data_IF_918818968351
#
_entry.id   IF_918818968351
#
_cell.length_a   1.000
_cell.length_b   1.000
_cell.length_c   1.000
_cell.angle_alpha   90.00
_cell.angle_beta   90.00
_cell.angle_gamma   90.00
#
_symmetry.space_group_name_H-M   'P 1'
#
loop_
_entity.id
_entity.type
_entity.pdbx_description
1 polymer ?
#
# COMPACT_ATOMS: atom_id res chain seq x y z
N UNK A 1 6.94 -29.20 7.04
CA UNK A 1 8.39 -28.22 7.39
C UNK A 1 8.89 -27.32 6.88
N UNK A 2 8.87 -26.45 7.39
CA UNK A 2 9.38 -24.78 6.74
C UNK A 2 11.01 -25.35 5.96
N UNK A 3 10.73 -24.55 4.86
CA UNK A 3 12.11 -24.52 3.41
C UNK A 3 12.74 -23.59 4.08
N UNK A 4 14.45 -23.73 4.95
CA UNK A 4 15.58 -23.46 5.13
C UNK A 4 15.62 -21.91 4.11
N UNK A 5 15.83 -22.09 3.07
CA UNK A 5 15.77 -21.11 2.19
C UNK A 5 14.73 -19.62 2.00
N UNK A 6 13.89 -20.22 1.90
CA UNK A 6 12.38 -19.31 2.51
C UNK A 6 13.15 -18.65 3.83
N UNK A 7 12.86 -18.71 4.54
CA UNK A 7 13.52 -18.44 6.11
C UNK A 7 14.58 -17.42 6.06
N UNK A 8 15.49 -17.95 5.57
CA UNK A 8 16.55 -17.03 5.34
C UNK A 8 16.55 -15.59 4.43
N UNK A 9 15.49 -16.03 3.54
CA UNK A 9 15.22 -14.59 2.34
C UNK A 9 14.26 -13.81 3.55
N UNK A 10 13.34 -14.33 4.18
CA UNK A 10 12.64 -14.20 5.19
C UNK A 10 13.08 -12.70 5.97
N UNK A 11 14.18 -13.38 6.62
CA UNK A 11 14.87 -13.02 7.73
C UNK A 11 15.57 -11.72 7.29
N UNK A 12 16.52 -12.27 6.01
CA UNK A 12 17.33 -11.03 5.70
C UNK A 12 16.30 -9.90 5.12
N UNK A 13 15.13 -10.26 4.77
CA UNK A 13 14.43 -8.79 4.12
C UNK A 13 14.05 -8.08 5.45
N UNK A 14 13.75 -8.82 6.92
CA UNK A 14 13.40 -8.03 8.20
C UNK A 14 14.67 -7.40 8.73
N UNK A 15 15.82 -8.29 8.63
CA UNK A 15 16.76 -7.47 8.71
C UNK A 15 17.20 -6.18 8.07
N UNK A 16 17.46 -6.19 6.67
CA UNK A 16 17.64 -5.07 5.88
C UNK A 16 16.64 -3.69 6.15
N UNK A 17 15.28 -4.33 6.41
CA UNK A 17 14.12 -3.14 6.46
C UNK A 17 14.51 -2.74 8.08
N UNK A 18 14.86 -3.48 9.38
CA UNK A 18 14.95 -2.83 10.31
C UNK A 18 16.44 -1.97 10.61
N UNK A 19 17.38 -2.27 9.63
CA UNK A 19 18.82 -1.73 9.62
C UNK A 19 18.74 -0.76 8.94
N UNK A 20 17.93 -0.41 7.95
CA UNK A 20 17.39 0.92 7.24
C UNK A 20 16.62 1.98 8.34
N UNK A 21 15.59 1.08 9.06
CA UNK A 21 14.72 2.05 10.05
C UNK A 21 15.69 2.23 11.17
N UNK A 22 16.69 2.14 11.76
CA UNK A 22 17.16 2.55 12.28
C UNK A 22 17.90 3.67 11.91
N UNK A 23 19.14 3.30 10.69
CA UNK A 23 20.05 4.16 10.21
C UNK A 23 19.04 5.66 9.42
N UNK A 24 17.59 5.26 9.37
CA UNK A 24 17.49 6.55 9.34
C UNK A 24 16.52 7.53 10.49
N UNK A 25 16.31 6.79 11.74
CA UNK A 25 16.18 6.64 12.87
C UNK A 25 17.97 7.70 13.60
N UNK A 26 18.67 7.34 13.11
CA UNK A 26 20.08 7.49 13.27
C UNK A 26 20.37 9.13 12.77
N UNK A 27 19.89 9.13 11.13
CA UNK A 27 20.21 10.01 10.69
C UNK A 27 19.14 11.18 10.89
N UNK A 28 18.14 11.33 11.27
CA UNK A 28 16.81 12.11 11.88
C UNK A 28 17.31 12.62 12.85
N UNK A 29 18.08 12.27 14.31
CA UNK A 29 18.70 12.35 15.21
C UNK A 29 19.66 12.99 15.27
N UNK A 30 20.65 12.81 14.04
CA UNK A 30 22.03 13.44 13.99
C UNK A 30 22.32 14.39 13.29
N UNK A 31 21.39 14.58 12.47
CA UNK A 31 21.30 15.00 10.64
C UNK A 31 20.41 16.71 10.75
N UNK A 32 19.06 16.36 12.13
CA UNK A 32 18.56 17.92 12.17
C UNK A 32 19.21 18.99 12.16
N UNK A 33 19.06 20.00 10.78
CA UNK A 33 19.93 20.90 10.22
C UNK A 33 19.82 22.31 11.16
N UNK A 34 18.25 22.34 11.78
CA UNK A 34 18.02 23.25 12.73
C UNK A 34 17.16 23.08 13.69
N UNK A 35 16.90 21.51 14.02
CA UNK A 35 16.12 21.39 15.48
C UNK A 35 14.58 21.94 15.66
N UNK A 36 13.85 22.23 14.15
CA UNK A 36 12.72 23.45 13.90
C UNK A 36 11.92 22.34 14.41
N UNK A 37 11.37 20.92 13.92
CA UNK A 37 10.58 20.32 14.28
C UNK A 37 10.87 20.03 15.46
N UNK A 38 11.38 20.08 16.35
CA UNK A 38 11.49 19.78 18.19
C UNK A 38 11.17 20.91 18.55
N UNK A 39 11.61 21.66 17.88
CA UNK A 39 11.98 23.43 19.02
C UNK A 39 10.02 23.99 18.75
N UNK A 40 9.50 23.60 16.67
CA UNK A 40 8.09 23.91 16.65
C UNK A 40 7.02 23.07 17.97
N UNK A 41 7.60 21.64 18.30
CA UNK A 41 6.86 20.94 18.95
C UNK A 41 6.48 20.80 20.46
N UNK A 42 8.19 21.70 20.82
CA UNK A 42 7.74 22.27 22.40
C UNK A 42 7.10 23.33 22.28
N UNK A 43 7.14 24.48 21.64
CA UNK A 43 6.18 25.52 21.50
C UNK A 43 4.69 25.36 21.55
N UNK A 44 4.38 24.13 20.61
CA UNK A 44 2.88 24.16 20.23
C UNK A 44 2.30 23.38 21.76
N UNK A 45 3.33 22.74 22.27
CA UNK A 45 2.81 21.58 23.81
C UNK A 45 3.08 22.50 24.95
N UNK A 46 3.68 23.90 24.87
CA UNK A 46 3.55 24.70 26.34
C UNK A 46 1.35 25.01 26.69
N UNK A 47 2.06 24.98 28.03
CA UNK A 47 0.20 24.85 28.82
C UNK A 47 -0.64 25.62 28.75
N UNK A 48 0.03 26.85 27.87
CA UNK A 48 -1.19 27.61 27.60
C UNK A 48 -2.12 27.74 26.86
N UNK A 49 -1.97 26.58 25.94
CA UNK A 49 -3.44 25.72 25.09
C UNK A 49 -3.83 25.04 26.57
N UNK A 50 -3.79 24.94 27.71
CA UNK A 50 -4.54 23.86 28.44
C UNK A 50 -5.24 25.09 29.64
N UNK A 51 -4.78 26.01 29.52
CA UNK A 51 -5.78 27.82 30.16
C UNK A 51 -6.83 27.92 29.74
N UNK A 52 -7.33 27.68 28.44
CA UNK A 52 -8.25 28.52 27.98
C UNK A 52 -9.47 27.20 27.55
N UNK A 53 -9.74 26.58 27.98
CA UNK A 53 -11.33 26.18 28.11
C UNK A 53 -11.54 24.38 28.49
N UNK A 54 -12.93 24.85 29.31
CA UNK A 54 -13.76 23.67 29.67
C UNK A 54 -14.55 23.01 28.64
N UNK A 55 -13.64 22.57 27.67
CA UNK A 55 -14.42 22.49 26.79
C UNK A 55 -13.61 20.89 25.46
N UNK A 56 -14.23 20.17 25.55
CA UNK A 56 -14.29 18.98 24.59
C UNK A 56 -12.23 18.99 24.29
N UNK A 57 -12.08 16.98 24.80
CA UNK A 57 -10.67 16.78 24.77
C UNK A 57 -10.55 16.87 22.84
N UNK A 58 -11.03 16.53 22.30
CA UNK A 58 -10.70 16.59 20.57
C UNK A 58 -10.38 17.51 20.18
N UNK A 59 -11.23 18.47 20.41
CA UNK A 59 -10.84 19.85 19.86
C UNK A 59 -9.22 20.35 20.05
N UNK A 60 -8.86 20.20 21.00
CA UNK A 60 -7.42 20.43 21.93
C UNK A 60 -6.42 19.81 21.28
N UNK A 61 -6.53 18.39 20.68
CA UNK A 61 -5.93 17.47 19.82
C UNK A 61 -5.87 18.11 18.20
N UNK A 62 -6.60 18.28 17.84
CA UNK A 62 -6.42 19.37 16.51
C UNK A 62 -5.85 20.87 16.54
N UNK A 63 -6.14 21.20 17.36
CA UNK A 63 -5.66 22.32 17.55
C UNK A 63 -4.11 22.27 17.46
N UNK A 64 -3.55 21.34 18.54
CA UNK A 64 -2.05 21.43 19.13
C UNK A 64 -1.50 20.58 17.66
N UNK A 65 -2.20 19.69 17.10
CA UNK A 65 -1.56 19.34 15.78
C UNK A 65 -1.53 19.86 14.48
N UNK A 66 -2.61 20.80 14.37
CA UNK A 66 -2.12 22.12 13.63
C UNK A 66 -1.00 23.05 13.84
N UNK A 67 -1.11 23.48 15.14
CA UNK A 67 0.05 24.45 15.64
C UNK A 67 1.24 23.97 14.96
N UNK A 68 1.19 22.10 15.18
CA UNK A 68 3.32 21.27 15.03
C UNK A 68 3.06 21.79 13.29
N UNK A 69 1.40 20.84 12.61
CA UNK A 69 1.56 20.56 11.17
C UNK A 69 1.82 21.87 10.66
N UNK A 70 0.86 23.01 11.07
CA UNK A 70 1.50 24.05 9.63
C UNK A 70 2.02 24.72 9.13
N UNK A 71 3.17 24.94 10.23
CA UNK A 71 4.31 25.30 10.09
C UNK A 71 5.25 24.69 8.92
N UNK A 72 5.02 23.17 9.24
CA UNK A 72 5.80 22.20 8.60
C UNK A 72 5.91 22.22 7.31
N UNK A 73 4.56 22.34 6.76
CA UNK A 73 3.78 22.66 5.44
C UNK A 73 4.22 23.69 4.63
N UNK A 74 4.32 24.88 5.42
CA UNK A 74 4.61 25.75 4.86
C UNK A 74 6.15 26.16 4.50
N UNK A 75 7.47 25.27 5.34
CA UNK A 75 8.42 25.10 4.80
C UNK A 75 8.22 23.95 3.88
N UNK A 76 7.81 23.10 4.20
CA UNK A 76 7.83 22.26 2.95
C UNK A 76 7.64 22.69 1.10
N UNK A 77 7.00 24.29 1.27
CA UNK A 77 6.75 24.97 0.26
C UNK A 77 7.79 25.97 0.29
N UNK A 78 8.69 26.25 1.02
CA UNK A 78 9.51 27.55 1.26
C UNK A 78 10.63 27.46 -0.01
N UNK A 79 11.28 26.31 -1.10
CA UNK A 79 12.16 25.82 -2.08
C UNK A 79 11.96 24.68 -2.71
N UNK A 80 11.68 25.09 -3.83
CA UNK A 80 11.79 23.85 -5.30
C UNK A 80 12.20 22.22 -4.96
N UNK A 81 13.17 22.07 -4.29
CA UNK A 81 13.71 20.75 -3.30
C UNK A 81 13.06 20.56 -2.29
N UNK A 82 12.32 21.72 -1.70
CA UNK A 82 11.67 20.84 -0.34
C UNK A 82 10.00 20.13 -0.92
N UNK A 83 9.76 21.00 -2.30
CA UNK A 83 8.21 20.83 -3.16
C UNK A 83 8.47 18.98 -3.61
N UNK A 84 10.01 18.61 -4.00
CA UNK A 84 10.77 17.97 -4.86
C UNK A 84 10.44 16.51 -4.14
N UNK A 85 11.10 16.42 -3.34
CA UNK A 85 11.16 15.41 -1.98
C UNK A 85 10.07 15.52 -1.19
N UNK A 86 9.03 16.60 -1.05
CA UNK A 86 7.96 15.99 0.03
C UNK A 86 6.43 15.48 -0.81
N UNK A 87 6.69 15.64 -2.33
CA UNK A 87 5.78 15.17 -3.25
C UNK A 87 6.88 13.65 -3.50
N UNK A 88 8.00 13.42 -3.87
CA UNK A 88 8.33 12.01 -3.63
C UNK A 88 8.02 11.02 -2.28
N UNK A 89 8.41 12.19 -1.16
CA UNK A 89 7.50 11.11 0.26
C UNK A 89 5.84 10.79 0.02
N UNK A 90 4.97 11.56 -0.70
CA UNK A 90 3.77 11.56 -0.63
C UNK A 90 3.74 10.18 -2.03
N UNK A 91 4.32 9.83 -2.75
CA UNK A 91 4.49 8.55 -4.04
C UNK A 91 4.50 7.52 -3.38
N UNK A 92 5.63 7.11 -2.02
CA UNK A 92 5.47 6.15 -1.23
C UNK A 92 4.38 6.05 -0.07
N UNK A 93 3.97 7.27 0.18
CA UNK A 93 2.71 7.04 1.12
C UNK A 93 1.76 6.44 0.95
N UNK A 94 1.25 7.05 -0.29
CA UNK A 94 -0.07 7.23 -0.81
C UNK A 94 -0.48 5.43 -0.81
N UNK A 95 0.47 4.62 -1.85
CA UNK A 95 -0.08 2.97 -1.88
C UNK A 95 0.25 2.67 -0.51
N UNK A 96 1.17 3.06 0.62
CA UNK A 96 0.74 2.76 1.76
C UNK A 96 -0.31 2.28 2.06
N UNK A 97 -0.69 3.60 2.29
CA UNK A 97 -2.18 3.45 3.35
C UNK A 97 -3.18 3.35 2.00
N UNK A 98 -3.09 3.40 1.01
CA UNK A 98 -3.98 2.04 0.12
C UNK A 98 -4.46 0.93 0.66
N UNK A 99 -3.06 0.22 0.44
CA UNK A 99 -2.68 -0.97 0.55
C UNK A 99 -3.25 -1.22 1.91
N UNK A 100 -2.68 -0.79 3.28
CA UNK A 100 -2.68 -0.95 4.68
C UNK A 100 -5.08 -0.69 4.90
N UNK A 101 -5.66 0.44 3.92
CA UNK A 101 -6.32 0.20 4.24
C UNK A 101 -7.56 -0.60 3.72
N UNK A 102 -6.81 -1.55 2.47
CA UNK A 102 -7.82 -2.33 1.78
C UNK A 102 -7.59 -3.86 2.52
N UNK A 103 -6.07 -3.92 3.06
CA UNK A 103 -6.09 -5.04 3.82
C UNK A 103 -6.57 -4.94 5.24
N UNK A 104 -7.16 -4.13 5.82
CA UNK A 104 -7.84 -3.59 6.90
C UNK A 104 -9.56 -3.76 6.75
N UNK A 105 -10.03 -3.49 5.60
CA UNK A 105 -11.53 -3.82 5.49
C UNK A 105 -11.41 -5.32 4.47
N UNK A 106 -10.66 -5.98 4.29
CA UNK A 106 -10.63 -7.36 3.96
C UNK A 106 -11.32 -8.61 4.60
N UNK A 107 -12.17 -9.39 4.71
CA UNK A 107 -12.49 -10.12 5.15
C UNK A 107 -11.01 -11.37 5.48
N UNK A 108 -10.46 -11.31 4.76
CA UNK A 108 -9.13 -12.25 4.17
C UNK A 108 -8.31 -11.84 5.63
N UNK A 109 -7.98 -10.43 6.01
CA UNK A 109 -7.13 -10.16 7.30
C UNK A 109 -7.53 -10.78 8.68
N UNK A 110 -6.88 -12.15 9.35
CA UNK A 110 -7.43 -12.47 9.93
C UNK A 110 -7.37 -12.26 11.03
N UNK A 111 -6.44 -10.64 11.68
CA UNK A 111 -6.14 -10.64 12.78
C UNK A 111 -6.54 -8.96 12.90
N UNK A 112 -7.81 -9.01 13.87
CA UNK A 112 -8.74 -7.55 14.17
C UNK A 112 -7.39 -6.20 14.85
N UNK A 113 -6.25 -7.10 15.70
CA UNK A 113 -5.56 -5.47 16.14
C UNK A 113 -4.38 -5.49 15.09
N UNK A 114 -4.18 -6.59 13.98
CA UNK A 114 -3.25 -5.62 13.00
C UNK A 114 -3.62 -5.18 11.66
N UNK A 115 -5.01 -4.99 11.61
CA UNK A 115 -6.34 -4.35 10.23
C UNK A 115 -6.30 -3.07 11.06
N UNK A 116 -6.40 -3.47 12.39
CA UNK A 116 -5.64 -1.56 12.83
C UNK A 116 -4.62 -0.57 13.20
N UNK A 117 -3.60 -1.36 13.17
CA UNK A 117 -2.62 -1.20 13.51
C UNK A 117 -1.86 -0.19 12.22
N UNK A 118 -1.97 -1.37 11.10
CA UNK A 118 -1.27 -0.71 9.48
C UNK A 118 -1.91 0.01 8.99
N UNK A 119 -2.85 0.95 9.26
CA UNK A 119 -3.37 1.69 9.00
C UNK A 119 -3.20 3.04 9.62
N UNK A 120 -3.14 2.76 11.53
CA UNK A 120 -2.67 3.93 11.93
C UNK A 120 -1.01 4.09 11.62
N UNK A 121 -0.40 3.06 11.46
CA UNK A 121 1.04 3.47 11.30
C UNK A 121 1.44 3.92 9.86
N UNK A 122 0.55 3.89 9.09
CA UNK A 122 0.73 4.28 7.70
C UNK A 122 0.28 6.16 7.64
N UNK A 123 -0.87 5.81 8.70
CA UNK A 123 -1.38 7.69 8.82
C UNK A 123 -0.01 8.08 9.88
N UNK A 124 0.27 7.52 10.35
CA UNK A 124 1.88 8.66 11.25
C UNK A 124 2.68 9.13 10.22
N UNK A 125 2.79 7.99 9.41
CA UNK A 125 4.21 8.37 8.17
C UNK A 125 3.65 9.51 7.76
N UNK A 126 1.94 10.06 7.47
CA UNK A 126 1.46 11.18 6.76
C UNK A 126 2.16 12.59 7.41
N UNK A 127 2.04 12.15 8.98
CA UNK A 127 2.42 13.96 9.24
C UNK A 127 3.80 13.80 10.27
N UNK A 128 4.75 13.15 10.37
CA UNK A 128 5.91 12.96 10.83
C UNK A 128 7.25 12.97 9.78
N UNK A 129 6.85 11.95 8.64
CA UNK A 129 7.67 12.21 7.48
C UNK A 129 8.24 10.66 8.36
N UNK A 130 7.64 9.85 8.83
CA UNK A 130 7.91 8.34 9.29
C UNK A 130 8.56 7.37 8.55
N UNK A 131 9.38 7.84 8.24
CA UNK A 131 10.26 7.01 7.24
C UNK A 131 10.82 5.35 7.84
N UNK A 132 11.07 5.77 9.48
CA UNK A 132 11.44 4.41 10.49
C UNK A 132 10.28 3.77 10.64
N UNK A 133 9.01 4.79 10.60
CA UNK A 133 7.57 3.57 10.75
C UNK A 133 7.00 3.05 9.73
N UNK A 134 7.53 3.10 8.61
CA UNK A 134 6.75 2.69 7.74
C UNK A 134 8.09 1.71 7.34
N UNK A 135 9.72 1.85 6.84
CA UNK A 135 10.60 0.33 7.12
C UNK A 135 10.68 -0.40 8.17
N UNK A 136 10.61 0.00 9.53
CA UNK A 136 10.59 -0.16 10.90
C UNK A 136 9.55 -1.46 11.23
N UNK A 137 8.56 -0.60 12.14
CA UNK A 137 7.31 -1.09 13.09
C UNK A 137 6.11 -1.91 11.82
N UNK A 138 6.30 -1.02 10.72
CA UNK A 138 4.85 -1.57 10.20
C UNK A 138 5.52 -2.76 9.64
N UNK A 139 6.92 -2.71 8.81
CA UNK A 139 7.06 -4.10 7.98
C UNK A 139 7.35 -5.30 9.11
N UNK A 140 7.18 -4.98 10.17
CA UNK A 140 7.35 -6.17 11.01
C UNK A 140 5.79 -6.97 11.14
N UNK A 141 5.12 -5.68 11.83
CA UNK A 141 3.55 -5.79 12.03
C UNK A 141 2.97 -6.82 10.69
N UNK A 142 3.32 -6.92 9.43
CA UNK A 142 2.81 -6.70 8.16
C UNK A 142 3.64 -8.40 7.92
N UNK A 143 4.82 -8.87 8.37
CA UNK A 143 5.19 -9.95 8.29
C UNK A 143 4.68 -11.10 9.34
N UNK A 144 4.64 -10.32 10.34
CA UNK A 144 3.87 -11.19 11.47
C UNK A 144 2.41 -11.56 10.91
N UNK A 145 1.95 -10.54 10.25
CA UNK A 145 0.48 -10.46 9.60
C UNK A 145 0.30 -11.43 8.53
N UNK A 146 1.06 -11.41 7.91
CA UNK A 146 1.60 -12.80 6.61
C UNK A 146 1.70 -13.98 7.08
N UNK A 147 3.08 -13.91 7.91
CA UNK A 147 2.68 -15.60 8.38
C UNK A 147 1.78 -16.12 9.29
N UNK A 148 0.68 -15.40 9.90
CA UNK A 148 -0.13 -15.69 10.32
C UNK A 148 -1.20 -16.20 9.20
N UNK A 149 -1.67 -15.08 8.66
CA UNK A 149 -2.63 -15.66 7.54
C UNK A 149 -1.90 -17.05 6.97
N UNK A 150 -0.65 -17.28 6.23
CA UNK A 150 0.00 -18.35 6.11
C UNK A 150 -0.66 -19.80 6.61
N UNK A 151 -0.64 -19.68 8.44
CA UNK A 151 -0.74 -20.80 8.97
C UNK A 151 -1.77 -21.29 9.01
N UNK A 152 -2.93 -20.05 9.30
CA UNK A 152 -4.77 -20.16 9.24
C UNK A 152 -5.47 -20.18 7.99
N UNK A 153 -4.52 -20.32 6.60
CA UNK A 153 -4.90 -20.08 5.36
C UNK A 153 -6.11 -21.20 5.41
N UNK A 154 -7.67 -20.84 5.31
CA UNK A 154 -8.77 -21.90 4.59
C UNK A 154 -7.79 -22.33 3.13
N UNK A 155 -8.34 -23.98 3.20
CA UNK A 155 -7.94 -24.50 1.54
C UNK A 155 -9.38 -23.50 0.49
N UNK A 156 -10.00 -23.06 0.90
CA UNK A 156 -11.13 -22.06 0.08
C UNK A 156 -9.63 -20.63 -0.52
N UNK A 157 -11.09 -20.36 -1.77
CA UNK A 157 -9.85 -19.21 -2.46
C UNK A 157 -10.63 -17.94 -1.49
N UNK A 158 -9.55 -17.19 -1.43
CA UNK A 158 -10.43 -15.50 -0.73
C UNK A 158 -11.73 -15.25 -0.87
N UNK A 159 -12.21 -14.41 0.09
CA UNK A 159 -13.80 -13.60 0.04
C UNK A 159 -13.48 -12.03 -0.94
N UNK A 160 -13.95 -11.97 -1.46
CA UNK A 160 -14.19 -10.26 -1.77
C UNK A 160 -14.50 -9.38 -0.66
N UNK A 161 -13.80 -8.36 -1.23
CA UNK A 161 -13.61 -7.02 -0.23
C UNK A 161 -15.27 -6.46 -0.88
N UNK A 162 -16.05 -6.42 0.33
CA UNK A 162 -17.40 -5.49 0.26
C UNK A 162 -16.88 -4.43 -0.70
N UNK A 163 -17.95 -4.02 -1.35
CA UNK A 163 -18.20 -3.25 -2.41
C UNK A 163 -18.18 -1.76 -1.68
N UNK A 164 -18.86 -1.40 -0.63
CA UNK A 164 -18.93 -0.53 0.21
C UNK A 164 -17.89 0.24 0.38
N UNK A 165 -17.31 -0.68 0.99
CA UNK A 165 -15.77 -0.58 1.75
C UNK A 165 -14.57 0.58 0.74
N UNK A 166 -14.67 -0.64 -0.69
CA UNK A 166 -13.78 -0.13 -1.83
C UNK A 166 -14.28 1.41 -2.34
N UNK A 167 -15.87 1.46 -1.94
CA UNK A 167 -16.18 2.62 -2.61
C UNK A 167 -15.46 4.23 -1.56
N UNK A 168 -15.88 3.54 0.11
CA UNK A 168 -15.50 5.09 0.71
C UNK A 168 -14.29 4.87 0.31
N UNK A 169 -13.39 4.17 0.65
CA UNK A 169 -11.62 3.61 0.60
C UNK A 169 -11.33 4.76 -0.62
N UNK A 170 -11.89 4.35 -1.48
CA UNK A 170 -11.23 5.20 -3.20
C UNK A 170 -11.98 6.85 -2.54
N UNK A 171 -12.99 7.28 -2.28
CA UNK A 171 -13.85 8.50 -1.77
C UNK A 171 -12.50 9.05 -0.97
N UNK A 172 -11.63 8.85 -0.17
CA UNK A 172 -10.98 8.84 1.00
C UNK A 172 -9.52 8.93 -0.21
N UNK A 173 -9.58 8.46 -0.53
CA UNK A 173 -8.19 8.09 -1.59
C UNK A 173 -7.82 9.52 -2.46
N UNK A 174 -9.12 9.93 -2.72
CA UNK A 174 -9.33 11.04 -3.70
C UNK A 174 -9.19 11.91 -3.21
N UNK A 175 -9.66 12.31 -2.09
CA UNK A 175 -9.60 13.67 -1.70
C UNK A 175 -8.50 13.92 -0.78
N UNK A 176 -7.73 12.49 -0.45
CA UNK A 176 -6.42 12.54 -0.26
C UNK A 176 -5.54 13.04 -1.24
N UNK A 177 -5.44 12.41 -2.29
CA UNK A 177 -5.01 12.74 -3.73
C UNK A 177 -4.81 14.11 -4.05
N UNK A 178 -6.42 14.54 -3.80
CA UNK A 178 -6.90 15.93 -4.45
C UNK A 178 -6.16 17.58 -2.99
N UNK A 179 -6.28 16.80 -1.78
CA UNK A 179 -5.08 17.15 -0.73
C UNK A 179 -4.12 17.71 -1.14
N UNK A 180 -3.36 16.68 -1.30
CA UNK A 180 -2.15 16.80 -1.82
C UNK A 180 -1.58 17.35 -2.55
N UNK A 181 -2.27 17.45 -3.97
CA UNK A 181 -1.98 18.42 -4.79
C UNK A 181 -2.45 19.77 -4.43
N UNK A 182 -3.51 19.94 -4.07
CA UNK A 182 -3.85 21.39 -3.52
C UNK A 182 -2.86 21.93 -2.40
N UNK A 183 -2.14 21.23 -1.37
CA UNK A 183 -1.18 21.65 -0.84
C UNK A 183 0.07 22.07 -2.04
N UNK A 184 0.58 21.47 -2.94
CA UNK A 184 1.81 21.49 -3.99
C UNK A 184 1.33 22.78 -4.70
N UNK A 185 0.36 23.05 -4.79
CA UNK A 185 0.27 24.08 -6.06
C UNK A 185 -0.19 25.35 -5.69
N UNK A 186 -1.30 25.22 -4.51
CA UNK A 186 -1.97 26.75 -3.78
C UNK A 186 -0.64 27.01 -2.96
N UNK A 187 -1.16 28.64 -2.94
CA UNK A 187 -0.08 29.38 -2.28
C UNK A 187 -0.36 29.41 -0.66
N UNK A 188 0.73 29.09 0.49
CA UNK A 188 0.30 29.03 1.43
C UNK A 188 -0.06 29.81 2.61
N UNK A 189 -0.58 31.10 1.98
CA UNK A 189 -0.93 32.01 3.15
C UNK A 189 -2.60 32.44 2.50
N UNK A 190 -3.10 31.40 1.44
CA UNK A 190 -4.44 31.50 1.33
C UNK A 190 -5.11 30.41 1.87
N UNK A 191 -6.25 31.00 2.52
CA UNK A 191 -7.67 30.36 2.96
C UNK A 191 -8.46 28.78 1.76
N UNK A 192 -7.67 28.69 0.83
CA UNK A 192 -7.66 27.38 0.42
C UNK A 192 -6.71 26.67 0.46
N UNK A 193 -5.74 26.65 0.64
CA UNK A 193 -4.58 26.05 0.98
C UNK A 193 -3.96 25.28 2.96
N UNK A 194 -5.05 26.24 3.29
CA UNK A 194 -5.27 25.75 4.89
C UNK A 194 -6.32 24.97 4.77
N UNK A 195 -7.73 25.18 3.90
CA UNK A 195 -8.65 24.08 3.63
C UNK A 195 -7.99 22.53 3.16
N UNK A 196 -6.82 22.51 2.53
CA UNK A 196 -6.08 21.56 1.77
C UNK A 196 -5.43 20.84 2.84
N UNK A 197 -4.99 21.58 3.62
CA UNK A 197 -3.68 20.99 5.10
C UNK A 197 -4.58 20.62 5.39
N UNK A 198 -5.95 21.11 6.18
CA UNK A 198 -6.87 20.12 7.39
C UNK A 198 -7.62 19.16 6.52
N UNK A 199 -7.97 19.31 5.03
CA UNK A 199 -8.02 17.62 4.48
C UNK A 199 -7.57 16.70 4.72
N UNK A 200 -6.36 16.94 4.52
CA UNK A 200 -4.74 16.43 4.19
C UNK A 200 -5.14 15.69 6.16
N UNK A 201 -5.05 16.27 7.01
CA UNK A 201 -4.85 15.80 7.96
C UNK A 201 -5.99 14.97 8.84
N UNK A 202 -7.56 15.38 8.54
CA UNK A 202 -8.46 14.66 8.88
C UNK A 202 -8.56 13.34 8.05
N UNK A 203 -8.08 12.83 7.11
CA UNK A 203 -7.94 12.12 6.21
C UNK A 203 -7.43 10.75 7.08
N UNK A 204 -6.62 10.37 7.76
CA UNK A 204 -5.99 9.22 8.35
C UNK A 204 -7.16 9.04 9.81
N UNK A 205 -7.96 9.96 10.40
CA UNK A 205 -9.20 9.82 10.93
C UNK A 205 -10.42 9.01 10.74
N UNK A 206 -10.43 9.28 9.14
CA UNK A 206 -11.70 8.92 8.36
C UNK A 206 -11.10 7.44 8.06
N UNK A 207 -9.66 6.83 7.64
CA UNK A 207 -9.34 5.49 7.45
C UNK A 207 -9.14 4.74 8.48
N UNK A 208 -9.30 5.01 9.72
CA UNK A 208 -9.40 4.51 11.08
C UNK A 208 -10.25 3.90 11.21
N UNK A 209 -11.81 4.81 10.80
CA UNK A 209 -12.78 4.19 11.51
C UNK A 209 -13.33 3.64 10.41
N UNK A 210 -13.11 3.28 8.95
CA UNK A 210 -13.42 2.91 7.99
C UNK A 210 -13.86 1.54 7.35
N UNK A 211 -12.87 0.54 8.63
CA UNK A 211 -13.31 -0.95 8.82
C UNK A 211 -14.28 -1.40 9.37
N UNK A 212 -14.34 -0.39 10.97
CA UNK A 212 -15.82 -0.30 11.26
C UNK A 212 -17.10 0.35 10.67
N UNK A 213 -16.85 1.18 9.69
CA UNK A 213 -18.08 1.54 8.64
C UNK A 213 -18.25 0.73 7.86
N UNK A 214 -17.42 -0.13 6.84
CA UNK A 214 -17.89 -0.88 6.53
C UNK A 214 -18.36 -2.26 6.42
N UNK A 215 -19.30 -2.30 7.63
CA UNK A 215 -19.27 -3.27 8.64
C UNK A 215 -19.07 -5.03 8.97
N UNK A 216 -17.27 -4.56 9.53
CA UNK A 216 -16.48 -5.36 10.26
C UNK A 216 -16.44 -7.07 9.66
N UNK A 217 -16.38 -7.03 8.64
CA UNK A 217 -16.25 -8.29 8.07
C UNK A 217 -15.60 -9.66 9.09
N UNK A 218 -16.67 -10.27 9.82
CA UNK A 218 -16.32 -11.56 10.53
C UNK A 218 -15.16 -12.25 9.36
N UNK A 219 -13.95 -12.51 9.67
CA UNK A 219 -13.14 -13.23 9.62
C UNK A 219 -14.00 -14.50 9.07
N UNK A 220 -13.39 -15.46 8.09
CA UNK A 220 -14.01 -17.02 7.34
C UNK A 220 -12.99 -17.72 8.52
N UNK A 221 -13.35 -18.65 8.85
CA UNK A 221 -12.05 -19.69 9.83
C UNK A 221 -12.06 -20.95 9.24
N UNK A 222 -13.09 -21.27 8.63
CA UNK A 222 -13.20 -22.54 8.41
C UNK A 222 -13.07 -22.77 6.68
N UNK A 223 -13.87 -23.65 5.94
CA UNK A 223 -14.37 -23.79 4.33
C UNK A 223 -15.32 -23.37 4.41
N UNK A 224 -16.20 -23.99 5.65
CA UNK A 224 -17.84 -23.59 5.32
C UNK A 224 -18.42 -21.97 5.49
N UNK A 225 -17.35 -21.18 6.56
CA UNK A 225 -17.59 -20.10 6.27
C UNK A 225 -17.38 -19.02 5.16
N UNK A 226 -16.56 -19.95 4.18
CA UNK A 226 -16.35 -19.26 2.72
C UNK A 226 -17.36 -19.59 1.89
N UNK A 227 -17.62 -21.23 1.75
CA UNK A 227 -18.92 -21.25 0.77
C UNK A 227 -20.03 -20.33 1.10
N UNK A 228 -20.28 -20.33 3.00
CA UNK A 228 -21.14 -19.35 2.69
C UNK A 228 -21.37 -18.26 2.62
N UNK A 229 -19.93 -17.46 2.41
CA UNK A 229 -19.61 -15.97 2.17
C UNK A 229 -19.85 -16.14 0.58
N UNK A 230 -19.51 -16.63 -0.27
CA UNK A 230 -19.57 -17.16 -1.89
C UNK A 230 -20.68 -16.66 -2.28
N UNK A 231 -21.55 -17.81 -1.64
CA UNK A 231 -22.84 -18.54 -1.95
C UNK A 231 -24.08 -16.67 -1.76
N UNK A 232 -23.29 -15.87 -0.63
CA UNK A 232 -24.17 -14.61 -0.82
C UNK A 232 -23.82 -14.07 -1.75
N UNK A 233 -23.29 -13.92 -2.76
CA UNK A 233 -22.72 -13.21 -4.13
C UNK A 233 -23.53 -13.83 -5.07
N UNK A 234 -24.01 -12.87 -6.10
CA UNK A 234 -24.04 -13.34 -7.55
C UNK A 234 -22.75 -13.30 -8.18
N UNK A 235 -22.74 -13.97 -9.63
CA UNK A 235 -21.69 -14.17 -10.34
C UNK A 235 -21.13 -12.52 -10.57
N UNK A 236 -22.00 -11.66 -11.15
CA UNK A 236 -21.48 -9.84 -11.38
C UNK A 236 -20.97 -9.41 -10.03
N UNK A 237 -21.45 -9.53 -8.85
CA UNK A 237 -21.04 -8.85 -7.69
C UNK A 237 -20.17 -9.39 -7.66
N UNK A 238 -19.87 -10.61 -7.86
CA UNK A 238 -17.94 -11.11 -7.06
C UNK A 238 -17.31 -11.12 -8.14
N UNK A 239 -17.37 -10.74 -9.10
CA UNK A 239 -16.60 -10.20 -10.52
C UNK A 239 -16.40 -8.79 -10.11
N UNK A 240 -17.42 -8.14 -10.14
CA UNK A 240 -17.20 -6.48 -9.82
C UNK A 240 -16.16 -6.23 -8.33
N UNK A 241 -16.56 -6.80 -7.48
CA UNK A 241 -15.74 -6.28 -6.24
C UNK A 241 -14.39 -6.27 -5.99
N UNK A 242 -13.78 -7.91 -6.90
CA UNK A 242 -12.13 -7.72 -7.37
C UNK A 242 -11.83 -7.15 -8.38
N UNK A 243 -12.58 -6.79 -9.29
CA UNK A 243 -12.33 -6.21 -10.12
C UNK A 243 -12.13 -4.44 -9.67
N UNK A 244 -13.17 -3.82 -8.98
CA UNK A 244 -13.01 -2.77 -8.10
C UNK A 244 -11.33 -2.12 -7.49
N UNK A 245 -11.21 -3.79 -6.55
CA UNK A 245 -10.26 -3.23 -6.06
C UNK A 245 -8.69 -3.25 -6.75
N UNK A 246 -8.68 -4.38 -7.61
CA UNK A 246 -7.64 -4.32 -8.80
C UNK A 246 -7.14 -2.61 -9.40
N UNK A 247 -8.76 -2.38 -9.69
CA UNK A 247 -8.48 -1.00 -10.54
C UNK A 247 -8.34 -0.03 -9.91
N UNK A 248 -8.46 -0.31 -8.57
CA UNK A 248 -8.36 1.36 -7.36
C UNK A 248 -6.72 0.74 -7.19
N UNK A 249 -5.92 -0.27 -7.30
CA UNK A 249 -4.61 0.13 -7.13
C UNK A 249 -3.85 0.22 -8.37
N UNK A 250 -4.38 0.25 -9.66
CA UNK A 250 -3.31 0.62 -10.75
C UNK A 250 -4.21 2.58 -10.71
N UNK A 251 -4.98 3.34 -10.43
CA UNK A 251 -5.08 4.50 -9.91
C UNK A 251 -4.42 4.65 -8.80
N UNK A 252 -4.47 3.97 -8.03
CA UNK A 252 -3.28 4.50 -6.88
C UNK A 252 -2.23 4.72 -7.64
N UNK A 253 -1.64 3.65 -8.34
CA UNK A 253 -0.13 3.52 -9.10
C UNK A 253 -0.01 4.44 -9.70
N UNK A 254 -0.73 4.98 -11.29
CA UNK A 254 -0.85 6.15 -11.53
C UNK A 254 -0.55 7.48 -10.94
N UNK A 255 -1.12 7.99 -9.41
CA UNK A 255 -1.30 8.65 -9.04
C UNK A 255 0.42 9.25 -8.12
N UNK A 256 0.77 7.52 -7.79
CA UNK A 256 1.73 7.48 -7.32
C UNK A 256 3.15 8.04 -8.30
N UNK A 257 2.64 7.57 -9.53
CA UNK A 257 3.63 7.82 -10.86
C UNK A 257 3.98 9.22 -10.82
N UNK A 258 3.08 9.75 -10.74
CA UNK A 258 2.61 11.22 -11.14
C UNK A 258 3.38 12.14 -9.73
N UNK A 259 3.28 11.73 -8.67
CA UNK A 259 3.77 12.16 -8.02
C UNK A 259 5.28 12.31 -7.42
N UNK A 260 5.72 10.97 -7.98
CA UNK A 260 7.12 10.42 -8.32
C UNK A 260 8.38 11.60 -8.97
N UNK A 261 7.62 11.44 -10.83
CA UNK A 261 8.07 12.12 -11.41
C UNK A 261 8.07 13.55 -11.57
N UNK A 262 7.07 14.39 -10.44
CA UNK A 262 7.21 15.57 -10.23
C UNK A 262 7.59 15.98 -9.55
N UNK A 263 8.06 15.25 -8.25
CA UNK A 263 9.38 15.27 -7.43
C UNK A 263 10.30 15.08 -7.74
N UNK A 264 10.86 14.56 -8.83
CA UNK A 264 12.44 14.29 -9.43
C UNK A 264 12.55 15.19 -10.39
N UNK A 265 11.45 15.80 -11.08
CA UNK A 265 11.42 16.83 -11.87
C UNK A 265 12.10 18.56 -11.16
N UNK A 266 11.10 18.31 -9.90
CA UNK A 266 11.58 19.67 -9.04
C UNK A 266 12.64 19.60 -8.37
N UNK A 267 13.43 18.13 -7.93
CA UNK A 267 14.69 18.13 -7.14
C UNK A 267 15.84 18.58 -8.53
N UNK A 268 15.58 17.88 -9.69
CA UNK A 268 16.53 17.97 -10.68
C UNK A 268 16.75 19.11 -10.93
N UNK A 269 15.91 19.99 -11.23
CA UNK A 269 15.38 21.50 -11.20
C UNK A 269 16.56 22.12 -10.15
N UNK A 270 16.33 21.95 -9.31
CA UNK A 270 16.52 22.62 -7.53
C UNK A 270 18.24 21.97 -7.80
N UNK A 271 18.57 21.10 -8.11
CA UNK A 271 20.21 20.97 -8.52
C UNK A 271 21.05 21.81 -9.83
N UNK A 272 20.14 21.82 -10.67
CA UNK A 272 20.38 22.96 -11.68
C UNK A 272 20.49 24.54 -11.47
N UNK A 273 19.23 24.73 -11.22
CA UNK A 273 19.34 25.98 -10.60
C UNK A 273 19.30 26.78 -9.42
N UNK A 274 19.05 26.30 -8.28
CA UNK A 274 19.41 26.31 -6.87
C UNK A 274 21.21 25.63 -6.25
N UNK A 275 21.94 26.41 -7.09
CA UNK A 275 23.10 26.06 -6.10
C UNK A 275 23.62 27.21 -5.18
N UNK A 276 24.05 27.00 -3.89
CA UNK A 276 24.12 25.57 -3.26
C UNK A 276 23.02 24.98 -2.97
N UNK A 277 22.43 23.76 -3.16
CA UNK A 277 21.44 23.18 -2.40
C UNK A 277 21.71 22.48 -0.75
N UNK A 278 20.75 23.56 0.41
CA UNK A 278 21.12 23.25 1.55
C UNK A 278 19.70 22.56 2.27
N UNK A 279 19.66 21.80 2.13
CA UNK A 279 18.66 20.66 2.55
C UNK A 279 18.15 21.52 3.76
N UNK A 280 16.56 22.03 4.70
CA UNK A 280 16.08 22.45 5.55
C UNK A 280 15.67 21.06 6.19
N UNK A 281 15.26 20.69 7.58
CA UNK A 281 14.97 19.90 8.53
C UNK A 281 13.47 19.17 7.59
N UNK A 282 12.97 19.87 6.67
CA UNK A 282 11.45 19.40 6.28
C UNK A 282 11.72 18.58 4.58
N UNK A 283 12.55 19.13 4.14
CA UNK A 283 13.38 18.51 3.02
C UNK A 283 13.55 17.21 3.53
N UNK A 284 14.61 17.10 4.41
CA UNK A 284 15.49 16.44 5.29
C UNK A 284 14.95 14.90 5.43
N UNK A 285 13.78 15.65 6.13
CA UNK A 285 12.80 14.44 7.13
C UNK A 285 12.09 13.95 5.61
N UNK A 286 11.16 14.90 4.82
CA UNK A 286 10.65 13.87 3.61
C UNK A 286 11.57 12.98 2.84
N UNK A 287 13.03 13.67 2.72
CA UNK A 287 13.75 12.92 1.60
C UNK A 287 14.11 11.04 2.49
N UNK A 288 14.01 11.50 4.29
CA UNK A 288 14.06 9.79 4.87
C UNK A 288 13.37 9.15 5.21
N UNK A 289 11.84 9.91 4.60
CA UNK A 289 10.53 9.77 4.31
C UNK A 289 10.11 8.69 2.93
N UNK A 290 10.44 9.09 2.44
CA UNK A 290 10.32 8.78 0.78
C UNK A 290 11.36 7.36 0.81
N UNK A 291 12.35 7.61 1.60
CA UNK A 291 13.70 5.80 1.30
C UNK A 291 12.60 5.24 2.61
N UNK A 292 12.22 5.49 3.45
CA UNK A 292 11.67 4.58 4.51
C UNK A 292 10.15 3.51 3.46
N UNK A 293 9.15 4.76 3.19
CA UNK A 293 8.54 4.30 2.76
C UNK A 293 8.88 3.37 1.15
N UNK A 294 9.69 3.76 0.63
CA UNK A 294 9.94 2.81 -0.39
C UNK A 294 10.39 1.71 -0.35
N UNK A 295 11.49 1.32 1.10
CA UNK A 295 12.10 0.21 1.60
C UNK A 295 10.93 -0.43 1.88
N UNK A 296 9.98 -0.05 2.33
CA UNK A 296 8.50 -1.16 3.28
C UNK A 296 7.59 -1.38 2.08
N UNK A 297 7.52 -0.65 0.97
CA UNK A 297 6.51 -1.27 0.07
C UNK A 297 7.18 -2.06 -0.80
N UNK A 298 8.63 -2.51 -0.89
CA UNK A 298 10.13 -3.43 -1.53
C UNK A 298 9.48 -4.84 -0.58
N UNK A 299 10.08 -4.41 0.88
CA UNK A 299 9.60 -5.65 1.01
C UNK A 299 8.31 -6.26 1.42
N UNK A 300 6.95 -5.06 1.54
CA UNK A 300 6.08 -6.01 1.83
C UNK A 300 5.41 -6.89 0.58
N UNK A 301 6.11 -6.54 -1.10
CA UNK A 301 6.31 -7.00 -2.08
C UNK A 301 7.20 -8.84 -1.84
N UNK A 302 8.11 -8.41 -1.47
CA UNK A 302 8.76 -9.79 -1.24
C UNK A 302 8.24 -10.47 0.10
N UNK A 303 7.27 -9.67 0.99
CA UNK A 303 6.91 -10.95 1.79
C UNK A 303 6.09 -11.17 1.77
N UNK A 304 4.93 -10.94 0.61
CA UNK A 304 3.91 -11.59 -0.24
C UNK A 304 4.56 -12.25 -0.94
N UNK A 305 5.74 -12.54 -1.52
CA UNK A 305 5.81 -13.69 -2.67
C UNK A 305 6.64 -14.35 -1.65
N UNK A 306 7.01 -14.23 -0.40
CA UNK A 306 7.42 -15.80 0.31
C UNK A 306 6.26 -16.20 1.22
N UNK A 307 5.01 -15.29 1.33
CA UNK A 307 4.27 -15.61 2.55
C UNK A 307 3.10 -16.45 1.49
N UNK A 308 2.30 -15.73 0.91
CA UNK A 308 0.54 -16.25 0.29
C UNK A 308 0.56 -15.71 -0.91
N UNK A 309 1.55 -15.01 -1.45
CA UNK A 309 1.62 -15.10 -2.72
C UNK A 309 2.76 -15.35 -3.75
N UNK A 310 3.25 -16.96 -3.47
CA UNK A 310 4.54 -17.19 -3.94
C UNK A 310 3.80 -17.64 -5.44
N UNK A 311 5.04 -17.24 -6.31
CA UNK A 311 4.75 -17.93 -7.76
C UNK A 311 4.23 -19.85 -7.80
N UNK A 312 3.44 -20.00 -8.84
CA UNK A 312 2.93 -21.57 -8.34
C UNK A 312 3.77 -22.10 -9.45
N UNK A 313 4.17 -21.98 -10.25
CA UNK A 313 5.15 -22.28 -11.78
C UNK A 313 5.97 -21.23 -12.39
N UNK A 314 6.74 -21.82 -12.98
CA UNK A 314 7.30 -21.00 -14.81
C UNK A 314 6.08 -21.28 -15.42
N UNK A 315 6.02 -20.36 -16.30
CA UNK A 315 5.49 -20.84 -18.01
C UNK A 315 6.36 -20.17 -18.69
N UNK A 316 6.85 -21.11 -19.83
CA UNK A 316 7.22 -20.66 -21.40
C UNK A 316 5.63 -20.42 -22.06
N UNK A 317 6.14 -19.09 -22.39
CA UNK A 317 5.48 -17.97 -23.45
C UNK A 317 5.94 -18.22 -25.06
N UNK A 318 5.01 -18.87 -25.96
CA UNK A 318 5.28 -18.56 -27.22
C UNK A 318 4.17 -17.19 -27.72
N UNK A 319 5.02 -15.96 -28.49
CA UNK A 319 4.16 -14.92 -28.97
C UNK A 319 4.18 -15.35 -29.74
N UNK A 320 3.04 -15.39 -30.27
CA UNK A 320 2.35 -15.50 -32.15
C UNK A 320 2.70 -13.96 -32.70
N UNK A 321 2.80 -13.91 -33.32
CA UNK A 321 3.04 -12.96 -34.53
C UNK A 321 1.50 -12.75 -35.01
N UNK A 322 0.47 -11.80 -34.28
CA UNK A 322 -0.18 -11.80 -35.46
C UNK A 322 -0.52 -9.77 -35.08
N UNK A 323 -0.73 -9.71 -36.72
CA UNK A 323 -0.71 -8.51 -36.72
C UNK A 323 -1.60 -7.35 -36.05
N UNK A 324 -0.75 -6.68 -34.71
CA UNK A 324 -1.07 -5.23 -34.45
C UNK A 324 -1.51 -5.06 -32.96
N UNK A 325 -2.96 -6.36 -32.64
CA UNK A 325 -3.73 -5.88 -31.53
C UNK A 325 -3.96 -6.90 -30.50
N UNK A 326 -3.24 -7.93 -30.21
CA UNK A 326 -3.13 -8.72 -29.06
C UNK A 326 -2.08 -9.65 -29.04
N UNK A 327 -1.12 -9.86 -28.64
CA UNK A 327 -0.12 -10.66 -28.03
C UNK A 327 -0.72 -12.17 -27.69
N UNK A 328 -1.34 -12.36 -28.16
CA UNK A 328 -1.61 -14.03 -27.19
C UNK A 328 -0.58 -14.50 -27.09
N UNK A 329 0.00 -15.13 -26.05
CA UNK A 329 0.92 -15.67 -25.24
C UNK A 329 0.53 -16.81 -25.27
N UNK A 330 0.88 -18.74 -25.80
CA UNK A 330 -0.02 -19.56 -25.80
C UNK A 330 1.23 -20.06 -24.58
N UNK A 331 0.50 -20.43 -23.84
CA UNK A 331 1.95 -21.11 -22.75
C UNK A 331 1.99 -22.69 -23.08
N UNK A 332 3.37 -22.78 -23.72
CA UNK A 332 3.65 -23.79 -24.00
C UNK A 332 3.86 -25.18 -23.01
N UNK A 333 4.94 -24.73 -22.11
CA UNK A 333 5.27 -25.15 -20.80
C UNK A 333 5.18 -24.90 -19.38
N UNK A 334 4.32 -25.61 -18.56
CA UNK A 334 4.11 -24.96 -17.02
C UNK A 334 4.88 -26.25 -15.88
N UNK A 335 6.13 -25.02 -15.57
CA UNK A 335 6.53 -26.19 -14.31
C UNK A 335 6.71 -26.04 -12.79
N UNK A 336 5.69 -27.00 -12.27
CA UNK A 336 5.24 -26.86 -10.82
C UNK A 336 6.47 -25.76 -9.98
N UNK A 337 6.31 -25.15 -9.08
CA UNK A 337 7.27 -24.47 -8.22
C UNK A 337 6.94 -24.43 -6.94
N UNK A 338 7.67 -25.43 -5.66
CA UNK A 338 7.31 -26.00 -4.26
C UNK A 338 7.02 -24.31 -3.56
N UNK A 339 6.31 -24.22 -2.58
CA UNK A 339 6.22 -22.84 -1.76
C UNK A 339 7.47 -22.51 -1.26
N UNK A 340 8.02 -21.35 -1.41
CA UNK A 340 8.63 -21.10 -0.87
C UNK A 340 9.22 -21.02 0.70
N UNK A 341 8.28 -20.62 1.68
CA UNK A 341 8.23 -21.46 2.97
C UNK A 341 7.83 -22.52 3.37
N UNK A 342 6.97 -22.89 2.91
CA UNK A 342 7.06 -24.35 3.63
C UNK A 342 6.77 -25.65 2.40
N UNK A 343 7.31 -25.39 1.22
CA UNK A 343 7.74 -26.51 0.83
C UNK A 343 6.28 -27.41 0.00
N UNK A 344 5.00 -26.62 -0.38
CA UNK A 344 4.05 -27.59 -0.33
C UNK A 344 4.37 -27.38 -2.02
N UNK A 345 3.67 -28.27 -2.85
CA UNK A 345 3.28 -28.46 -3.89
C UNK A 345 2.03 -27.53 -4.39
N UNK A 346 2.24 -26.27 -5.19
CA UNK A 346 1.23 -25.68 -5.57
C UNK A 346 0.12 -26.23 -5.74
N UNK A 347 -1.22 -25.90 -5.73
CA UNK A 347 -2.50 -26.98 -5.96
C UNK A 347 -2.74 -27.01 -7.00
N UNK A 348 -3.47 -27.68 -7.52
CA UNK A 348 -3.87 -27.85 -9.50
C UNK A 348 -4.69 -26.41 -9.50
N UNK A 349 -5.50 -25.61 -8.84
CA UNK A 349 -5.99 -24.21 -8.73
C UNK A 349 -5.71 -23.16 -8.80
N UNK A 350 -3.91 -23.28 -8.15
CA UNK A 350 -3.15 -22.14 -8.33
C UNK A 350 -2.47 -22.12 -9.77
N UNK A 351 -2.14 -23.80 -10.28
CA UNK A 351 -1.36 -23.75 -11.77
C UNK A 351 -2.68 -23.06 -12.68
N UNK A 352 -3.70 -24.02 -12.50
CA UNK A 352 -4.80 -23.90 -13.69
C UNK A 352 -5.09 -22.02 -13.90
N UNK A 353 -4.62 -21.79 -12.21
CA UNK A 353 -5.14 -20.01 -12.56
C UNK A 353 -3.87 -19.08 -13.03
N UNK A 354 -3.00 -19.72 -12.67
CA UNK A 354 -1.47 -19.13 -13.55
C UNK A 354 -1.68 -19.27 -15.06
N UNK A 355 -1.63 -20.05 -15.18
CA UNK A 355 -2.25 -20.64 -17.05
C UNK A 355 -3.50 -19.59 -17.56
N UNK A 356 -4.12 -19.59 -16.48
CA UNK A 356 -5.81 -18.68 -17.12
C UNK A 356 -5.24 -16.73 -17.31
N UNK A 357 -4.70 -16.89 -16.05
CA UNK A 357 -4.57 -14.95 -16.08
C UNK A 357 -3.09 -14.65 -16.90
N UNK A 358 -2.20 -15.78 -17.21
CA UNK A 358 -1.17 -15.85 -18.30
C UNK A 358 -2.03 -15.38 -20.01
N UNK A 359 -2.80 -16.16 -20.15
CA UNK A 359 -3.52 -16.55 -21.59
C UNK A 359 -3.98 -14.71 -21.48
N UNK A 360 -5.22 -14.13 -20.21
CA UNK A 360 -5.83 -13.38 -20.29
C UNK A 360 -5.26 -12.49 -19.43
N UNK A 361 -4.33 -11.53 -19.16
CA UNK A 361 -3.82 -10.80 -18.28
C UNK A 361 -5.29 -9.58 -18.39
N UNK A 362 -5.70 -9.09 -17.32
CA UNK A 362 -6.04 -7.63 -16.81
C UNK A 362 -5.44 -7.21 -17.24
N UNK A 363 -3.71 -6.55 -17.72
CA UNK A 363 -2.94 -5.70 -17.54
C UNK A 363 -2.17 -5.85 -18.57
N UNK A 364 -1.11 -4.67 -18.64
CA UNK A 364 0.26 -5.09 -19.10
C UNK A 364 1.03 -6.39 -19.04
N UNK A 365 0.73 -7.54 -19.77
CA UNK A 365 2.30 -8.37 -19.01
C UNK A 365 3.73 -8.05 -18.49
N UNK A 366 4.41 -7.47 -19.41
CA UNK A 366 5.32 -7.14 -19.25
C UNK A 366 5.60 -5.82 -18.18
N UNK A 367 4.90 -5.49 -17.33
CA UNK A 367 4.80 -4.06 -16.47
C UNK A 367 4.29 -5.25 -15.41
N UNK A 368 3.11 -5.90 -15.07
CA UNK A 368 2.26 -6.45 -13.56
C UNK A 368 3.16 -7.79 -13.58
N UNK A 369 3.72 -8.43 -14.42
CA UNK A 369 4.23 -10.12 -14.55
C UNK A 369 5.29 -10.36 -14.04
N UNK A 370 5.58 -11.16 -13.24
CA UNK A 370 7.03 -11.81 -12.32
C UNK A 370 7.99 -10.44 -11.37
N UNK A 371 9.17 -10.95 -11.49
CA UNK A 371 10.34 -10.25 -11.12
C UNK A 371 10.44 -8.75 -11.71
N UNK A 372 10.62 -9.01 -13.38
CA UNK A 372 11.04 -8.48 -14.42
C UNK A 372 9.95 -7.12 -14.46
N UNK A 373 8.40 -7.56 -14.55
CA UNK A 373 7.63 -6.19 -14.15
C UNK A 373 7.27 -5.57 -13.53
N UNK A 374 7.52 -6.10 -12.19
CA UNK A 374 7.90 -5.42 -10.86
C UNK A 374 9.14 -4.56 -11.11
N UNK A 375 10.56 -4.90 -11.57
CA UNK A 375 11.59 -3.78 -11.88
C UNK A 375 11.61 -3.01 -12.94
N UNK A 376 11.16 -3.26 -13.79
CA UNK A 376 10.18 -2.33 -14.74
C UNK A 376 8.96 -1.58 -14.31
N UNK A 377 8.43 -1.45 -13.51
CA UNK A 377 7.36 -0.79 -13.04
C UNK A 377 8.10 0.44 -11.95
N UNK A 378 9.06 -0.37 -11.53
CA UNK A 378 10.00 -0.12 -10.31
C UNK A 378 10.97 1.25 -11.38
N UNK A 379 11.01 1.60 -12.02
CA UNK A 379 11.72 2.39 -12.99
C UNK A 379 11.04 3.50 -13.68
N UNK A 380 10.21 2.45 -14.45
CA UNK A 380 8.99 3.64 -14.79
C UNK A 380 8.21 4.94 -14.06
N UNK A 381 8.06 4.45 -13.07
CA UNK A 381 7.20 4.97 -12.11
C UNK A 381 7.39 5.21 -10.58
N UNK A 382 8.41 5.32 -10.16
CA UNK A 382 8.67 4.50 -8.95
C UNK A 382 8.20 3.18 -8.15
N UNK A 383 8.76 3.10 -6.74
CA UNK A 383 8.03 1.94 -5.72
C UNK A 383 6.89 2.16 -5.71
N UNK A 384 6.22 2.80 -5.39
CA UNK A 384 4.86 2.97 -4.89
C UNK A 384 3.78 2.52 -6.24
N UNK A 385 4.28 2.33 -7.73
CA UNK A 385 4.18 1.93 -8.54
C UNK A 385 3.86 0.36 -9.13
N UNK A 386 5.08 0.49 -8.51
CA UNK A 386 5.21 -1.08 -8.98
C UNK A 386 4.66 -2.14 -7.59
N UNK A 387 4.63 -1.56 -5.96
CA UNK A 387 4.01 -2.24 -5.54
C UNK A 387 2.41 -2.40 -5.85
N UNK A 388 1.52 -1.45 -6.27
CA UNK A 388 0.75 -1.08 -6.60
C UNK A 388 0.34 -2.32 -8.12
N UNK A 389 1.10 -2.22 -9.06
CA UNK A 389 0.89 -3.73 -9.91
C UNK A 389 0.62 -4.51 -9.01
N UNK A 390 1.86 -5.48 -8.39
CA UNK A 390 1.88 -6.61 -7.42
C UNK A 390 0.94 -6.25 -6.70
N UNK A 391 0.19 -5.86 -6.37
CA UNK A 391 -1.41 -5.72 -5.33
C UNK A 391 -2.16 -5.84 -6.34
N UNK A 392 -2.64 -5.35 -7.62
CA UNK A 392 -3.85 -5.36 -8.20
C UNK A 392 -3.35 -6.58 -8.85
N UNK A 393 -2.49 -6.94 -9.51
CA UNK A 393 -2.53 -8.42 -10.04
C UNK A 393 -2.87 -9.61 -9.30
N UNK A 394 -2.45 -9.65 -7.47
CA UNK A 394 -2.68 -10.41 -6.68
C UNK A 394 -4.33 -10.43 -6.55
N UNK A 395 -5.10 -9.45 -6.51
CA UNK A 395 -5.93 -9.46 -6.39
C UNK A 395 -6.91 -10.21 -7.71
N UNK A 396 -6.61 -9.63 -8.65
CA UNK A 396 -6.82 -10.74 -9.88
C UNK A 396 -6.74 -12.11 -10.38
N UNK A 397 -5.91 -12.30 -9.48
CA UNK A 397 -5.51 -13.77 -9.36
C UNK A 397 -6.69 -14.54 -8.14
N UNK A 398 -6.89 -13.61 -6.55
CA UNK A 398 -7.70 -14.19 -5.58
C UNK A 398 -9.43 -13.88 -6.57
N UNK A 399 -9.28 -13.20 -7.49
CA UNK A 399 -11.11 -12.85 -8.02
C UNK A 399 -11.16 -14.37 -9.48
N UNK A 400 -10.28 -14.92 -9.71
CA UNK A 400 -10.04 -15.54 -10.49
C UNK A 400 -10.00 -17.10 -9.67
N UNK A 401 -9.49 -17.12 -8.64
CA UNK A 401 -9.67 -18.35 -7.92
C UNK A 401 -11.43 -18.56 -6.97
N UNK A 402 -11.66 -17.37 -6.45
CA UNK A 402 -12.89 -17.27 -6.20
C UNK A 402 -14.39 -17.22 -6.86
N UNK A 403 -14.11 -16.94 -8.30
CA UNK A 403 -14.73 -16.85 -9.30
C UNK A 403 -15.25 -18.66 -9.76
N UNK A 404 -13.36 -19.28 -10.10
CA UNK A 404 -13.87 -20.77 -10.04
C UNK A 404 -14.97 -21.85 -8.86
N UNK A 405 -14.35 -21.31 -7.70
CA UNK A 405 -15.20 -21.66 -6.30
C UNK A 405 -16.26 -21.70 -6.69
N UNK A 406 -16.83 -20.09 -6.77
CA UNK A 406 -18.52 -19.99 -6.65
C UNK A 406 -19.01 -20.89 -7.86
N UNK A 407 -18.47 -21.18 -8.76
CA UNK A 407 -19.36 -22.15 -9.71
C UNK A 407 -19.09 -23.79 -9.28
N UNK A 408 -18.18 -24.03 -8.82
CA UNK A 408 -17.84 -25.29 -8.25
C UNK A 408 -19.08 -25.55 -7.46
N UNK A 409 -19.62 -24.60 -6.45
CA UNK A 409 -20.54 -24.71 -5.16
C UNK A 409 -22.13 -24.82 -5.83
N UNK A 410 -22.16 -23.27 -7.45
CA UNK A 410 -23.50 -23.72 -7.58
C UNK A 410 -23.67 -24.98 -8.73
N UNK A 411 -22.89 -25.48 -9.46
CA UNK A 411 -23.17 -26.49 -9.66
C UNK A 411 -23.14 -28.11 -8.70
N UNK A 412 -22.31 -27.96 -7.44
CA UNK A 412 -22.79 -29.10 -6.67
C UNK A 412 -24.35 -28.44 -5.90
N UNK A 413 -24.33 -27.11 -5.75
CA UNK A 413 -25.97 -27.46 -5.24
C UNK A 413 -27.24 -27.57 -6.72
N UNK A 414 -27.14 -27.28 -7.77
CA UNK A 414 -27.65 -27.55 -8.73
C UNK A 414 -28.02 -28.90 -8.93
N UNK A 415 -27.03 -30.01 -8.31
CA UNK A 415 -27.30 -31.25 -8.62
C UNK A 415 -27.82 -31.38 -7.60
N UNK A 416 -28.42 -31.15 -6.30
CA UNK A 416 -29.01 -31.42 -4.96
C UNK A 416 -30.23 -31.71 -5.49
N UNK A 417 -31.30 -30.91 -6.16
CA UNK A 417 -32.26 -30.19 -6.52
C UNK A 417 -32.44 -31.54 -8.21
#
# INVERSE_FOLDING_TARGET
MANTAGIVKLALTLAASVGIALALAYASYSYQPSGTILSTWKHCNWPNLQKGSSSNSAGNIIDSSLCVVLPLFKQARSDLHSVGLFSLALSGIMPLVAHSTYVAISPNSRISFISGALPALAALAVFIGGGVVAAGPYVIFYTLGSLLYLSKRASLAPLPTRAIGVHLLNVILFLYVGAGFCIMLLEPTGGRWYKAVIALVLVPLALLNLPTISGGSRVPNNEVDVRKGLTAYSAGDLSSAFERTWSSYRRVGLASAIFYWYGIGRVANALYLERPVKLNDVSFNSLLTFIGTSTALLALVTIERLTFRAQASTLELKALNLDTKMVVSQVTQQTPIPHPLTGAQPSKVDLECEKAVARAPAGHPIAEVGLKGTAFALLLGGPGLAACFWWARGEEEAGWKSRKEWREIQALSSKKQ
#
